data_IF_596474244680
#
_entry.id   IF_596474244680
#
_cell.length_a   1.000
_cell.length_b   1.000
_cell.length_c   1.000
_cell.angle_alpha   90.00
_cell.angle_beta   90.00
_cell.angle_gamma   90.00
#
_symmetry.space_group_name_H-M   'P 1'
#
loop_
_entity.id
_entity.type
_entity.pdbx_description
1 polymer ?
#
# COMPACT_ATOMS: atom_id res chain seq x y z
N UNK A 1 0.35 -13.84 -5.15
CA UNK A 1 1.27 -13.01 -4.14
C UNK A 1 1.41 -11.43 -4.01
N UNK A 2 1.64 -10.26 -2.96
CA UNK A 2 2.37 -9.44 -3.58
C UNK A 2 3.75 -9.09 -3.79
N UNK A 3 4.17 -9.23 -5.15
CA UNK A 3 5.46 -9.27 -5.41
C UNK A 3 6.36 -7.80 -5.29
N UNK A 4 5.34 -6.69 -5.25
CA UNK A 4 5.97 -5.41 -5.46
C UNK A 4 5.21 -4.26 -4.57
N UNK A 5 5.85 -3.39 -4.29
CA UNK A 5 5.12 -2.51 -3.29
C UNK A 5 5.65 -1.09 -3.62
N UNK A 6 4.85 -0.05 -4.48
CA UNK A 6 5.51 1.58 -4.79
C UNK A 6 4.86 2.09 -3.95
N UNK A 7 5.21 3.42 -3.12
CA UNK A 7 4.63 4.16 -2.38
C UNK A 7 5.40 5.69 -1.98
N UNK A 8 4.40 6.42 -2.73
CA UNK A 8 4.65 8.12 -3.31
C UNK A 8 4.38 8.68 -2.36
N UNK A 9 4.97 9.81 -2.01
CA UNK A 9 4.25 10.94 -1.25
C UNK A 9 3.48 11.54 -1.90
N UNK A 10 2.36 12.51 -1.52
CA UNK A 10 1.32 13.37 -1.94
C UNK A 10 1.79 15.39 -1.62
N UNK A 11 2.03 16.20 -1.70
CA UNK A 11 2.13 17.34 -1.36
C UNK A 11 0.96 17.85 -1.40
N UNK A 12 -0.04 17.56 -1.47
CA UNK A 12 -1.61 18.87 -2.01
C UNK A 12 -1.63 19.16 -0.85
N UNK A 13 -1.49 18.96 0.69
CA UNK A 13 -2.04 19.72 2.39
C UNK A 13 -3.25 18.71 2.22
N UNK A 14 -3.43 18.91 3.82
CA UNK A 14 -4.57 17.30 3.96
C UNK A 14 -4.42 16.32 4.69
N UNK A 15 -5.18 15.46 4.69
CA UNK A 15 -5.12 14.24 5.21
C UNK A 15 -4.61 13.03 4.27
N UNK A 16 -4.70 13.52 3.04
CA UNK A 16 -3.45 12.20 2.08
C UNK A 16 -2.45 12.54 2.33
N UNK A 17 -1.55 11.26 2.74
CA UNK A 17 0.03 11.72 2.75
C UNK A 17 0.55 11.11 1.48
N UNK A 18 0.26 9.70 1.42
CA UNK A 18 0.71 9.52 0.22
C UNK A 18 -0.07 8.32 -0.54
N UNK A 19 0.24 7.71 -1.81
CA UNK A 19 -0.29 6.88 -2.57
C UNK A 19 0.42 5.38 -3.20
N UNK A 20 0.11 4.78 -2.86
CA UNK A 20 0.44 3.25 -2.35
C UNK A 20 -0.21 2.53 -4.07
N UNK A 21 0.77 2.32 -4.69
CA UNK A 21 0.97 0.89 -5.97
C UNK A 21 0.94 -0.08 -5.76
N UNK A 22 0.53 -1.77 -5.94
CA UNK A 22 0.77 -2.98 -5.50
C UNK A 22 0.77 -3.71 -6.78
N UNK A 23 2.20 -4.35 -7.36
CA UNK A 23 2.08 -5.47 -8.21
C UNK A 23 1.92 -7.01 -7.79
N UNK A 24 0.55 -7.66 -8.31
CA UNK A 24 0.19 -9.24 -7.75
C UNK A 24 0.42 -10.27 -8.77
N UNK A 25 1.40 -11.22 -8.39
CA UNK A 25 1.66 -12.32 -9.39
C UNK A 25 2.37 -11.76 -10.75
N UNK A 26 3.20 -10.37 -10.59
CA UNK A 26 3.72 -10.33 -11.83
C UNK A 26 2.53 -9.49 -12.81
N UNK A 27 1.31 -10.03 -13.31
CA UNK A 27 0.07 -10.20 -14.16
C UNK A 27 -1.03 -8.81 -13.52
N UNK A 28 -0.81 -8.24 -12.65
CA UNK A 28 -1.77 -7.19 -11.95
C UNK A 28 -1.50 -6.33 -11.54
N UNK A 29 -1.73 -4.82 -11.35
CA UNK A 29 -1.39 -3.63 -10.69
C UNK A 29 -2.82 -3.20 -10.37
N UNK A 30 -2.53 -2.66 -8.68
CA UNK A 30 -3.69 -2.31 -7.82
C UNK A 30 -3.21 -1.27 -7.49
N UNK A 31 -3.31 0.24 -8.26
CA UNK A 31 -3.03 1.98 -7.92
C UNK A 31 -4.14 2.01 -7.52
N UNK A 32 -4.17 3.48 -7.19
CA UNK A 32 -5.13 4.56 -6.18
C UNK A 32 -4.67 3.96 -4.85
N UNK A 33 -4.21 3.15 -3.80
CA UNK A 33 -4.55 2.91 -2.54
C UNK A 33 -4.01 4.22 -1.71
N UNK A 34 -4.81 4.48 -0.90
CA UNK A 34 -4.70 6.04 -0.50
C UNK A 34 -3.88 5.67 1.35
N UNK A 35 -3.00 6.74 1.22
CA UNK A 35 -2.45 6.99 2.88
C UNK A 35 -3.26 8.13 3.62
N UNK A 36 -3.78 7.92 4.56
CA UNK A 36 -4.56 9.17 4.90
C UNK A 36 -4.51 9.38 6.37
N UNK A 37 -3.63 10.40 6.85
CA UNK A 37 -3.31 10.83 8.26
C UNK A 37 -5.10 11.04 8.64
N UNK A 38 -5.14 10.60 9.96
CA UNK A 38 -5.87 11.10 10.95
C UNK A 38 -4.90 11.28 12.42
N UNK A 39 -6.10 11.80 13.69
CA UNK A 39 -5.66 12.04 15.17
C UNK A 39 -4.88 10.83 15.40
N UNK A 40 -4.79 9.69 15.53
CA UNK A 40 -4.16 8.02 15.96
C UNK A 40 -3.38 7.74 14.46
N UNK A 41 -2.61 8.22 13.83
CA UNK A 41 -1.83 7.97 12.78
C UNK A 41 -2.63 7.44 11.25
N UNK A 42 -1.63 6.99 10.46
CA UNK A 42 -2.32 6.69 9.18
C UNK A 42 -3.26 5.68 9.13
N UNK A 43 -4.00 5.79 8.33
CA UNK A 43 -5.05 5.03 7.59
C UNK A 43 -4.86 4.32 6.11
N UNK A 44 -4.99 3.24 5.58
CA UNK A 44 -5.44 2.53 4.30
C UNK A 44 -6.78 2.63 3.98
N UNK A 45 -6.75 3.24 2.86
CA UNK A 45 -8.40 4.11 2.14
C UNK A 45 -8.23 3.00 0.84
N UNK A 46 -8.62 1.86 0.78
CA UNK A 46 -9.02 1.37 -0.71
C UNK A 46 -8.94 2.10 -1.90
N UNK A 47 -8.62 2.00 -3.01
CA UNK A 47 -9.37 2.62 -4.50
C UNK A 47 -10.54 2.59 -4.50
N UNK A 48 -11.40 4.38 -4.86
CA UNK A 48 -12.95 3.79 -4.99
C UNK A 48 -13.17 5.02 -5.18
N UNK A 49 -14.58 4.82 -6.03
CA UNK A 49 -15.47 5.40 -6.99
C UNK A 49 -16.63 6.39 -6.45
N UNK A 50 -16.93 6.98 -7.04
CA UNK A 50 -18.44 7.69 -6.93
C UNK A 50 -19.15 6.70 -7.61
N UNK A 51 -20.17 6.23 -7.36
CA UNK A 51 -21.13 5.56 -8.04
C UNK A 51 -22.34 5.87 -7.12
N UNK A 52 -23.08 6.51 -7.91
CA UNK A 52 -24.46 6.92 -7.71
C UNK A 52 -24.78 7.45 -6.41
N UNK A 53 -23.80 8.40 -5.71
CA UNK A 53 -23.64 9.32 -5.22
C UNK A 53 -23.01 8.64 -3.69
N UNK A 54 -22.53 7.57 -4.08
CA UNK A 54 -21.86 6.74 -2.78
C UNK A 54 -20.62 6.47 -3.13
N UNK A 55 -19.29 6.31 -2.34
CA UNK A 55 -18.00 5.69 -2.60
C UNK A 55 -17.83 4.32 -2.04
N UNK A 56 -17.67 3.63 -3.34
CA UNK A 56 -17.50 2.01 -3.60
C UNK A 56 -15.93 1.81 -4.06
N UNK A 57 -15.67 0.88 -3.08
CA UNK A 57 -14.50 0.27 -3.04
C UNK A 57 -14.55 -0.50 -4.65
N UNK A 58 -13.15 -0.34 -5.30
CA UNK A 58 -13.08 -0.62 -6.73
C UNK A 58 -12.47 -2.18 -6.39
N UNK A 59 -11.19 -1.82 -5.27
CA UNK A 59 -10.89 -3.25 -5.34
C UNK A 59 -10.87 -3.42 -3.35
N UNK A 60 -11.05 -4.42 -2.79
CA UNK A 60 -11.25 -4.77 -1.58
C UNK A 60 -10.50 -6.26 -1.15
N UNK A 61 -9.77 -6.31 0.08
CA UNK A 61 -9.81 -7.58 0.53
C UNK A 61 -10.96 -8.11 0.88
N UNK A 62 -11.34 -9.48 0.70
CA UNK A 62 -12.94 -10.14 0.98
C UNK A 62 -12.66 -10.50 2.16
N UNK A 63 -11.74 -11.28 2.82
CA UNK A 63 -11.43 -11.41 3.67
C UNK A 63 -10.85 -10.97 4.99
N UNK A 64 -11.36 -10.78 6.48
CA UNK A 64 -10.75 -10.00 7.60
C UNK A 64 -8.81 -10.39 7.48
N UNK A 65 -8.81 -11.04 7.51
CA UNK A 65 -6.75 -12.01 7.25
C UNK A 65 -6.39 -10.93 6.38
N UNK A 66 -6.94 -10.96 5.17
CA UNK A 66 -6.43 -10.50 3.85
C UNK A 66 -6.20 -9.07 4.08
N UNK A 67 -7.30 -8.45 4.89
CA UNK A 67 -7.04 -7.00 5.27
C UNK A 67 -6.30 -6.29 6.42
N UNK A 68 -5.88 -7.60 6.87
CA UNK A 68 -4.43 -7.02 7.79
C UNK A 68 -3.46 -7.35 7.34
N UNK A 69 -3.59 -8.49 6.39
CA UNK A 69 -1.64 -8.16 5.64
C UNK A 69 -1.39 -6.84 4.72
N UNK A 70 -2.78 -6.64 3.80
CA UNK A 70 -2.32 -5.09 3.02
C UNK A 70 -2.30 -4.29 4.10
N UNK A 71 -3.01 -4.07 5.26
CA UNK A 71 -2.75 -3.07 6.21
C UNK A 71 -1.15 -3.18 6.94
N UNK A 72 -1.00 -4.00 7.09
CA UNK A 72 0.04 -3.93 7.83
C UNK A 72 1.41 -3.78 7.33
N UNK A 73 1.01 -4.34 6.07
CA UNK A 73 2.38 -4.13 4.86
C UNK A 73 2.28 -2.40 4.25
N UNK A 74 1.59 -1.99 4.32
CA UNK A 74 1.34 -0.64 3.72
C UNK A 74 1.84 0.59 5.01
N UNK A 75 0.93 -0.06 6.41
CA UNK A 75 1.41 1.28 7.07
C UNK A 75 3.13 0.81 7.28
N UNK A 76 3.80 0.03 7.90
CA UNK A 76 5.28 0.16 7.54
C UNK A 76 5.74 0.64 6.47
N UNK A 77 5.30 0.39 5.03
CA UNK A 77 5.59 1.44 3.77
C UNK A 77 5.63 2.62 4.58
N UNK A 78 4.54 3.53 4.86
CA UNK A 78 4.54 4.73 4.72
C UNK A 78 5.47 5.30 6.07
N UNK A 79 5.53 4.77 7.29
CA UNK A 79 6.45 4.96 8.37
C UNK A 79 7.57 4.98 8.01
N UNK A 80 8.22 4.24 6.98
CA UNK A 80 9.89 4.36 6.50
C UNK A 80 9.73 5.81 5.44
N UNK A 81 8.85 5.66 4.36
CA UNK A 81 8.31 7.03 3.35
C UNK A 81 8.42 8.30 4.00
N UNK A 82 7.55 8.61 5.60
CA UNK A 82 8.08 9.59 6.19
C UNK A 82 9.09 10.06 7.03
N UNK A 83 9.98 8.92 7.30
CA UNK A 83 11.36 9.01 7.61
C UNK A 83 12.57 9.06 6.89
N UNK A 84 12.53 8.77 5.32
CA UNK A 84 13.02 9.17 4.32
C UNK A 84 12.79 10.44 3.93
N UNK A 85 14.04 11.02 2.81
CA UNK A 85 14.15 12.60 2.11
C UNK A 85 13.56 11.97 1.02
N UNK A 86 13.61 10.56 0.44
CA UNK A 86 12.79 10.55 -0.93
C UNK A 86 11.24 10.31 -1.00
N UNK A 87 10.72 11.14 -2.27
CA UNK A 87 9.71 11.26 -2.72
C UNK A 87 8.55 10.41 -2.58
N UNK A 88 9.48 8.80 -3.01
CA UNK A 88 8.86 7.33 -3.34
C UNK A 88 9.81 6.47 -2.79
N UNK A 89 9.27 5.32 -2.14
CA UNK A 89 10.51 4.33 -2.09
C UNK A 89 9.69 2.99 -2.89
N UNK A 90 10.23 2.00 -3.27
CA UNK A 90 10.07 0.87 -3.94
C UNK A 90 10.38 -0.17 -3.28
N UNK A 91 9.48 -1.35 -2.96
CA UNK A 91 10.17 -2.66 -2.38
C UNK A 91 9.31 -3.82 -2.91
N UNK A 92 10.60 -4.43 -3.37
CA UNK A 92 10.42 -5.72 -3.42
C UNK A 92 10.31 -7.18 -2.84
N UNK A 93 9.72 -8.00 -3.21
CA UNK A 93 9.55 -9.04 -2.48
C UNK A 93 10.60 -10.25 -2.28
N UNK A 94 11.19 -10.72 -1.61
CA UNK A 94 12.23 -11.57 -1.37
C UNK A 94 12.08 -13.04 -1.70
N UNK A 95 11.06 -13.51 -1.32
CA UNK A 95 10.33 -14.96 -1.16
C UNK A 95 9.35 -14.99 -2.15
N UNK A 96 9.30 -15.84 -3.02
CA UNK A 96 8.06 -15.92 -3.79
C UNK A 96 7.47 -16.92 -3.02
N UNK A 97 7.67 -18.01 -2.23
CA UNK A 97 6.83 -19.26 -1.77
C UNK A 97 6.13 -19.14 -0.54
N UNK A 98 5.80 -18.16 0.14
CA UNK A 98 5.28 -17.77 1.42
C UNK A 98 3.81 -17.81 0.82
N UNK A 99 2.29 -18.23 1.37
CA UNK A 99 1.21 -18.38 1.39
C UNK A 99 0.94 -16.80 1.80
N UNK A 100 0.09 -15.95 0.70
CA UNK A 100 -0.58 -14.67 0.85
C UNK A 100 -1.22 -14.26 2.57
N UNK A 101 -1.53 -15.36 2.90
CA UNK A 101 -1.83 -14.68 4.59
C UNK A 101 -0.42 -14.59 5.92
N UNK A 102 0.53 -15.44 5.38
CA UNK A 102 1.21 -15.45 5.93
C UNK A 102 2.50 -14.23 5.87
N UNK A 103 2.26 -13.80 4.66
CA UNK A 103 3.15 -12.18 4.10
C UNK A 103 3.19 -11.27 4.75
N UNK A 104 4.26 -10.95 5.22
CA UNK A 104 4.71 -9.33 6.36
C UNK A 104 5.72 -8.74 5.65
N UNK A 105 5.40 -7.15 6.32
CA UNK A 105 6.60 -6.64 6.09
C UNK A 105 8.27 -6.94 5.90
N UNK A 106 8.58 -7.62 6.56
CA UNK A 106 10.09 -8.51 6.54
C UNK A 106 10.20 -8.82 5.21
N UNK A 107 9.40 -9.76 4.69
CA UNK A 107 9.75 -10.47 3.03
C UNK A 107 9.72 -9.63 2.04
N UNK A 108 10.05 -8.01 2.43
CA UNK A 108 10.60 -6.86 1.50
C UNK A 108 11.68 -6.40 1.47
N UNK A 109 12.57 -5.77 0.28
CA UNK A 109 13.24 -5.28 0.37
C UNK A 109 13.41 -4.05 -0.26
N UNK A 110 13.77 -2.38 0.26
CA UNK A 110 13.75 -1.43 -0.47
C UNK A 110 14.89 -1.88 -1.74
N UNK A 111 14.39 -1.45 -3.31
CA UNK A 111 15.49 -1.17 -3.99
C UNK A 111 15.54 0.11 -4.57
N UNK A 112 16.31 0.91 -4.97
CA UNK A 112 16.80 1.78 -5.13
C UNK A 112 16.46 2.11 -6.99
N UNK A 113 15.36 2.39 -7.07
CA UNK A 113 15.00 2.89 -8.30
C UNK A 113 16.35 3.87 -8.97
N UNK A 114 17.28 3.48 -10.11
CA UNK A 114 18.74 4.19 -10.36
C UNK A 114 18.17 5.06 -11.20
#
# INVERSE_FOLDING_TARGET
MIDTIKITKVYHGGSLKASATLTIGGVLALHDIKIIEKENGYFIAMPSQLIKGEYRDIYHPISAPARQVFENLLLRCVEDLMQSQESSLFYQCQNTNIPFLDLTYDDFQIVNQS
#
